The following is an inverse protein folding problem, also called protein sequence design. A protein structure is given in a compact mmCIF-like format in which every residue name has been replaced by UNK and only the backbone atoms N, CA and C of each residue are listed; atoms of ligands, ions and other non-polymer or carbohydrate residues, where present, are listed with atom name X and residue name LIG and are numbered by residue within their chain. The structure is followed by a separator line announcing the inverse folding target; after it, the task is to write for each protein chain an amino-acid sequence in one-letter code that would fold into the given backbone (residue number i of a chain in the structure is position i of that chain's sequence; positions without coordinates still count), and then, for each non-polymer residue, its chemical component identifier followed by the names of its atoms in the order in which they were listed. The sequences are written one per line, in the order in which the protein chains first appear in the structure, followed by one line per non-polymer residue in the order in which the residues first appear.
data_IF_347965348928
#
_entry.id   IF_347965348928
#
_cell.length_a   1.000
_cell.length_b   1.000
_cell.length_c   1.000
_cell.angle_alpha   90.00
_cell.angle_beta   90.00
_cell.angle_gamma   90.00
#
_symmetry.space_group_name_H-M   'P 1'
#
loop_
_entity.id
_entity.type
_entity.pdbx_description
1 polymer ?
#
# COMPACT_ATOMS: atom_id res chain seq x y z
N UNK A 1 5.58 -2.38 7.58
CA UNK A 1 4.22 -2.02 7.41
C UNK A 1 3.62 -1.90 6.11
N UNK A 2 2.64 -2.33 5.46
CA UNK A 2 1.94 -2.67 4.63
C UNK A 2 1.81 -1.34 4.00
N UNK A 3 1.87 -1.04 2.57
CA UNK A 3 1.95 0.05 1.69
C UNK A 3 0.29 0.92 1.92
N UNK A 4 0.25 2.38 1.73
CA UNK A 4 -1.52 2.87 1.46
C UNK A 4 -1.14 3.16 0.23
N UNK A 5 -3.30 3.00 -0.10
CA UNK A 5 -3.20 3.76 -1.48
C UNK A 5 -2.61 4.63 -2.31
N UNK A 6 -2.83 5.71 -1.54
CA UNK A 6 -2.26 6.88 -2.22
C UNK A 6 -0.12 6.75 -2.46
N UNK A 7 -0.08 5.78 -1.75
CA UNK A 7 1.91 5.53 -2.60
C UNK A 7 1.43 4.56 -3.75
N UNK A 8 0.88 3.65 -3.76
CA UNK A 8 0.53 2.98 -5.00
C UNK A 8 -0.08 4.19 -6.37
N UNK A 9 -1.07 4.85 -5.92
CA UNK A 9 -1.06 6.04 -6.61
C UNK A 9 0.05 7.03 -7.13
N UNK A 10 0.69 7.28 -6.46
CA UNK A 10 1.51 8.22 -6.33
C UNK A 10 3.20 7.83 -7.15
N UNK A 11 2.96 6.37 -7.11
CA UNK A 11 3.90 5.53 -7.58
C UNK A 11 3.75 5.51 -9.18
N UNK A 12 2.40 5.32 -9.31
CA UNK A 12 1.78 4.93 -10.74
C UNK A 12 1.83 5.90 -11.48
N UNK A 13 1.43 7.30 -10.76
CA UNK A 13 1.65 9.29 -11.66
C UNK A 13 3.41 9.12 -11.78
N UNK A 14 4.05 8.62 -11.02
CA UNK A 14 5.53 9.21 -11.16
C UNK A 14 6.21 8.68 -12.06
N UNK A 15 5.95 7.10 -11.90
CA UNK A 15 6.92 6.22 -12.75
C UNK A 15 6.16 5.03 -13.89
N UNK A 16 4.51 5.35 -14.15
CA UNK A 16 3.89 4.83 -14.95
C UNK A 16 3.61 2.96 -14.58
N UNK A 17 3.18 2.42 -15.62
CA UNK A 17 2.70 1.10 -15.01
C UNK A 17 3.50 0.20 -16.61
N UNK A 18 3.35 -1.28 -16.21
CA UNK A 18 3.92 -1.88 -16.98
C UNK A 18 3.51 -3.38 -16.87
N UNK A 19 3.22 -4.22 -17.94
CA UNK A 19 2.80 -5.65 -17.83
C UNK A 19 3.29 -6.57 -16.62
N UNK A 20 2.93 -7.33 -15.84
CA UNK A 20 3.88 -8.16 -14.71
C UNK A 20 5.18 -8.95 -15.69
N UNK A 21 4.48 -9.06 -17.03
CA UNK A 21 5.23 -10.34 -17.94
C UNK A 21 6.66 -9.18 -18.15
N UNK A 22 6.65 -7.95 -18.54
CA UNK A 22 7.55 -7.42 -18.77
C UNK A 22 9.11 -7.19 -17.38
N UNK A 23 8.72 -7.09 -16.06
CA UNK A 23 9.78 -7.27 -15.23
C UNK A 23 9.00 -8.55 -14.37
N UNK A 24 9.17 -9.93 -14.91
CA UNK A 24 9.01 -11.55 -13.88
C UNK A 24 9.65 -11.16 -12.47
N UNK A 25 8.87 -11.96 -11.41
CA UNK A 25 9.23 -12.34 -10.31
C UNK A 25 10.25 -12.64 -9.96
N UNK A 26 11.27 -11.55 -9.12
CA UNK A 26 12.85 -12.54 -8.47
C UNK A 26 12.24 -13.67 -7.32
N UNK A 27 13.46 -14.59 -6.77
CA UNK A 27 13.21 -14.66 -5.27
C UNK A 27 12.81 -13.57 -3.87
N UNK A 28 13.49 -12.70 -4.35
CA UNK A 28 13.25 -11.62 -3.52
C UNK A 28 11.77 -10.97 -3.57
N UNK A 29 11.35 -10.60 -4.64
CA UNK A 29 9.76 -10.41 -4.83
C UNK A 29 8.80 -10.79 -3.84
N UNK A 30 9.04 -12.53 -3.77
CA UNK A 30 8.07 -13.57 -3.09
C UNK A 30 8.72 -13.64 -1.69
N UNK A 31 9.92 -12.92 -1.43
CA UNK A 31 10.57 -13.15 0.07
C UNK A 31 11.44 -12.03 0.16
N UNK A 32 10.66 -11.26 0.80
CA UNK A 32 11.54 -9.80 1.34
C UNK A 32 12.17 -9.68 2.50
N UNK A 33 11.83 -10.61 3.32
CA UNK A 33 12.53 -10.11 4.68
C UNK A 33 14.22 -10.10 4.77
N UNK A 34 14.43 -10.86 3.84
CA UNK A 34 16.42 -10.63 3.68
C UNK A 34 16.57 -9.45 3.30
N UNK A 35 15.77 -9.28 2.05
CA UNK A 35 16.06 -8.08 1.56
C UNK A 35 16.12 -6.75 2.57
N UNK A 36 14.56 -6.59 3.29
CA UNK A 36 14.21 -5.70 3.92
C UNK A 36 15.16 -5.76 4.97
N UNK A 37 15.64 -6.29 5.87
CA UNK A 37 17.03 -6.72 6.67
C UNK A 37 18.39 -5.69 6.04
N UNK A 38 18.54 -6.45 4.92
CA UNK A 38 19.92 -5.65 4.77
C UNK A 38 19.47 -4.04 4.32
N UNK A 39 18.68 -4.16 3.74
CA UNK A 39 18.02 -2.57 3.48
C UNK A 39 17.79 -1.58 4.67
N UNK A 40 17.59 -2.42 5.58
CA UNK A 40 17.11 -1.27 6.84
C UNK A 40 18.20 -0.99 7.41
N UNK A 41 19.33 -2.04 7.41
CA UNK A 41 20.70 -1.91 8.36
C UNK A 41 21.44 -1.34 7.64
N UNK A 42 21.20 -0.92 5.84
CA UNK A 42 22.16 0.02 5.29
C UNK A 42 21.65 1.42 5.58
N UNK A 43 20.16 1.69 5.55
CA UNK A 43 19.64 3.22 5.95
C UNK A 43 19.75 3.62 7.23
N UNK A 44 19.97 2.53 7.98
CA UNK A 44 20.14 2.92 9.32
C UNK A 44 21.47 3.40 9.56
N UNK A 45 22.97 3.23 9.16
CA UNK A 45 23.99 3.30 8.77
C UNK A 45 24.28 4.78 7.97
N UNK A 46 23.07 4.91 7.11
CA UNK A 46 24.06 6.32 6.34
C UNK A 46 22.99 7.24 7.06
N UNK A 47 21.69 7.13 7.28
CA UNK A 47 21.18 8.22 8.27
C UNK A 47 22.07 8.49 9.52
N UNK A 48 22.88 8.11 10.10
CA UNK A 48 23.87 7.85 11.28
C UNK A 48 25.29 8.71 10.50
N UNK A 49 25.58 8.46 9.33
CA UNK A 49 26.53 9.08 9.12
C UNK A 49 25.70 10.46 8.39
N UNK A 50 25.26 10.49 7.88
CA UNK A 50 24.11 11.84 7.36
C UNK A 50 24.37 12.94 8.74
N UNK A 51 23.83 12.43 10.00
CA UNK A 51 23.93 12.78 11.09
C UNK A 51 24.92 13.73 11.34
N UNK A 52 26.04 13.02 11.70
CA UNK A 52 27.47 12.77 11.66
C UNK A 52 27.61 14.14 10.86
N UNK A 53 27.65 14.33 9.50
CA UNK A 53 27.95 15.57 8.47
C UNK A 53 27.48 16.15 8.43
N UNK A 54 26.43 16.71 9.31
CA UNK A 54 25.53 17.82 9.98
C UNK A 54 26.11 18.27 11.24
N UNK A 55 26.09 17.16 12.15
CA UNK A 55 26.72 17.66 13.71
C UNK A 55 28.16 18.53 13.44
N UNK A 56 28.84 17.73 12.45
CA UNK A 56 30.10 18.46 12.28
C UNK A 56 30.39 19.42 11.09
N UNK A 57 28.94 19.80 10.98
CA UNK A 57 28.99 21.35 10.27
C UNK A 57 29.01 21.24 9.07
N UNK A 58 29.02 20.35 8.23
CA UNK A 58 29.47 19.80 7.15
C UNK A 58 28.83 21.06 6.09
N UNK A 59 29.32 21.21 4.94
CA UNK A 59 28.04 21.94 3.95
C UNK A 59 27.04 21.09 2.85
N UNK A 60 26.42 21.58 2.49
CA UNK A 60 24.81 21.46 1.76
C UNK A 60 25.21 20.21 0.88
N UNK A 61 26.35 20.92 -0.23
CA UNK A 61 26.77 19.99 -1.63
C UNK A 61 27.73 18.89 -0.49
N UNK A 62 28.36 18.83 0.01
CA UNK A 62 29.03 17.72 0.97
C UNK A 62 27.80 16.74 1.91
N UNK A 63 27.16 17.26 2.22
CA UNK A 63 25.51 15.94 2.63
C UNK A 63 25.08 15.76 1.39
N UNK A 64 24.67 16.31 0.36
CA UNK A 64 24.53 15.97 -1.16
C UNK A 64 24.93 14.86 -1.62
N UNK A 65 26.11 15.36 -1.99
CA UNK A 65 27.11 14.40 -2.31
C UNK A 65 27.03 12.84 -1.69
N UNK A 66 27.68 12.90 -0.69
CA UNK A 66 27.37 11.68 0.56
C UNK A 66 26.01 10.86 0.00
N UNK A 67 24.99 11.75 0.27
CA UNK A 67 23.80 10.87 -0.25
C UNK A 67 23.26 10.45 -1.22
N UNK A 68 24.02 10.64 -2.22
CA UNK A 68 23.69 10.39 -4.05
C UNK A 68 25.10 9.13 -3.78
N UNK A 69 26.15 9.11 -3.26
CA UNK A 69 26.64 7.85 -2.83
C UNK A 69 26.09 6.80 -2.30
N UNK A 70 25.43 7.27 -1.25
CA UNK A 70 24.15 5.98 -0.30
C UNK A 70 23.27 5.92 -1.31
N UNK A 71 22.87 6.51 -2.04
CA UNK A 71 21.78 6.20 -2.65
C UNK A 71 22.06 5.39 -4.32
N UNK A 72 23.70 5.58 -4.44
CA UNK A 72 23.80 4.53 -5.89
C UNK A 72 23.72 3.32 -5.05
N UNK A 73 23.75 3.07 -3.62
CA UNK A 73 24.48 1.74 -3.36
C UNK A 73 23.17 1.29 -2.72
N UNK A 74 21.98 1.86 -2.38
CA UNK A 74 20.84 1.29 -2.24
C UNK A 74 20.21 1.16 -3.30
N UNK A 75 20.37 1.57 -4.44
CA UNK A 75 19.78 1.32 -5.62
C UNK A 75 20.59 0.05 -6.06
N UNK A 76 21.98 -0.57 -6.16
CA UNK A 76 22.69 -1.45 -6.63
C UNK A 76 22.00 -2.76 -5.40
N UNK A 77 21.65 -2.64 -4.24
CA UNK A 77 20.92 -3.56 -3.45
C UNK A 77 19.52 -4.23 -4.13
N UNK A 78 18.93 -2.96 -4.57
CA UNK A 78 17.88 -3.58 -5.18
C UNK A 78 17.63 -3.51 -6.38
N UNK A 79 18.54 -3.57 -7.37
CA UNK A 79 18.97 -3.82 -8.51
C UNK A 79 18.98 -5.33 -8.51
N UNK A 80 20.16 -5.35 -7.57
CA UNK A 80 20.81 -7.27 -7.71
C UNK A 80 19.36 -8.08 -7.08
N UNK A 81 18.64 -7.64 -5.86
CA UNK A 81 17.08 -8.54 -5.59
C UNK A 81 16.22 -8.72 -6.05
N UNK A 82 16.34 -7.64 -7.03
CA UNK A 82 14.77 -7.49 -8.21
C UNK A 82 14.68 -7.20 -9.63
N UNK A 83 16.01 -6.56 -10.08
CA UNK A 83 16.63 -6.69 -11.55
C UNK A 83 16.65 -5.70 -11.42
N UNK A 84 16.73 -4.54 -13.10
CA UNK A 84 16.69 -3.26 -13.10
C UNK A 84 15.07 -3.38 -13.72
N UNK A 85 14.59 -1.83 -13.56
CA UNK A 85 13.27 -1.86 -14.50
C UNK A 85 13.30 -1.72 -15.72
N UNK A 86 13.23 -2.29 -17.09
CA UNK A 86 13.30 -1.89 -17.96
C UNK A 86 12.81 -0.26 -18.78
N UNK A 87 13.51 0.36 -19.23
CA UNK A 87 13.25 2.01 -19.69
C UNK A 87 12.20 1.30 -21.17
N UNK A 88 12.13 0.77 -21.47
CA UNK A 88 11.14 0.47 -22.69
C UNK A 88 10.62 -1.05 -23.24
N UNK A 89 9.68 -1.36 -23.34
CA UNK A 89 9.39 -3.10 -23.38
C UNK A 89 8.20 -3.03 -24.69
N UNK A 90 8.04 -4.45 -25.50
CA UNK A 90 7.85 -4.53 -26.74
C UNK A 90 5.87 -4.80 -25.55
N UNK A 91 4.42 -4.74 -26.17
CA UNK A 91 3.70 -5.25 -25.70
C UNK A 91 2.48 -5.82 -26.90
N UNK A 92 2.52 -6.99 -26.11
CA UNK A 92 2.17 -8.21 -26.84
C UNK A 92 0.80 -8.74 -26.58
N UNK A 93 -0.34 -8.72 -26.97
CA UNK A 93 -1.32 -9.54 -26.27
C UNK A 93 -2.26 -9.77 -28.01
N UNK A 94 -3.50 -10.64 -27.22
CA UNK A 94 -4.82 -11.10 -28.12
C UNK A 94 -5.73 -10.35 -27.15
N UNK A 95 -6.47 -9.67 -28.06
CA UNK A 95 -8.00 -9.47 -27.41
C UNK A 95 -9.41 -10.37 -27.27
N UNK A 96 -10.31 -9.95 -26.67
CA UNK A 96 -11.04 -11.05 -26.60
C UNK A 96 -11.84 -11.53 -27.80
N UNK A 97 -11.51 -11.07 -28.72
CA UNK A 97 -11.75 -11.60 -30.29
C UNK A 97 -10.77 -12.26 -30.88
N UNK A 98 -9.41 -12.68 -30.36
CA UNK A 98 -8.10 -13.37 -30.51
C UNK A 98 -7.51 -12.90 -31.42
N UNK A 99 -7.67 -10.86 -31.79
CA UNK A 99 -6.99 -10.92 -32.65
C UNK A 99 -5.24 -10.37 -31.87
N UNK A 100 -4.22 -10.73 -32.45
CA UNK A 100 -2.99 -9.86 -31.86
C UNK A 100 -2.46 -8.82 -32.64
N UNK A 101 -2.21 -7.72 -31.26
CA UNK A 101 -1.89 -6.80 -31.09
C UNK A 101 -0.06 -6.46 -30.82
N UNK A 102 0.34 -5.87 -31.38
CA UNK A 102 1.48 -5.41 -30.54
C UNK A 102 1.79 -3.88 -30.83
N UNK A 103 2.41 -3.62 -29.79
CA UNK A 103 3.32 -2.48 -29.73
C UNK A 103 4.63 -2.00 -28.97
N UNK A 104 5.62 -1.96 -29.97
CA UNK A 104 6.91 -1.75 -29.69
C UNK A 104 7.43 -0.35 -28.67
N UNK A 105 8.67 -0.93 -28.15
CA UNK A 105 9.20 0.30 -27.41
C UNK A 105 8.10 0.95 -26.44
N UNK A 106 7.05 0.39 -25.73
CA UNK A 106 6.10 1.26 -24.92
C UNK A 106 7.65 2.16 -23.44
N UNK A 107 7.25 2.90 -23.61
CA UNK A 107 7.80 3.75 -22.28
C UNK A 107 6.27 2.99 -20.65
N UNK A 108 6.74 2.88 -19.64
CA UNK A 108 5.66 2.48 -18.50
C UNK A 108 4.80 3.75 -18.18
N UNK A 109 5.33 5.27 -19.01
CA UNK A 109 4.47 6.27 -18.62
C UNK A 109 3.41 6.36 -20.13
N UNK A 110 3.60 5.67 -21.08
CA UNK A 110 3.03 5.60 -22.40
C UNK A 110 1.98 4.77 -22.49
N UNK A 111 2.43 3.78 -21.33
CA UNK A 111 1.24 2.47 -21.33
C UNK A 111 0.31 2.55 -20.40
N UNK A 112 0.67 3.43 -19.54
CA UNK A 112 -0.08 3.95 -18.28
C UNK A 112 -1.34 5.03 -19.20
N UNK A 113 -0.63 6.00 -20.08
CA UNK A 113 -1.01 6.94 -20.00
C UNK A 113 -2.43 6.35 -21.29
N UNK A 114 -2.38 5.21 -22.00
CA UNK A 114 -2.77 4.63 -23.25
C UNK A 114 -3.63 3.74 -22.85
N UNK A 115 -3.64 3.12 -21.67
CA UNK A 115 -4.14 1.54 -21.54
C UNK A 115 -4.71 1.96 -20.23
N UNK A 116 -4.71 2.56 -19.18
CA UNK A 116 -5.76 2.90 -17.63
C UNK A 116 -5.56 4.46 -17.70
N UNK A 117 -4.73 5.25 -17.58
CA UNK A 117 -5.21 7.12 -18.02
C UNK A 117 -6.32 7.29 -16.73
N UNK A 118 -6.07 6.64 -15.15
CA UNK A 118 -7.15 7.30 -14.39
C UNK A 118 -6.91 8.65 -13.90
N UNK A 119 -7.69 9.21 -13.51
CA UNK A 119 -6.89 10.37 -13.06
C UNK A 119 -7.24 10.17 -11.24
N UNK A 120 -6.30 9.96 -10.69
CA UNK A 120 -6.53 9.42 -9.03
C UNK A 120 -7.49 10.58 -8.52
N UNK A 121 -7.06 11.95 -8.50
CA UNK A 121 -7.41 13.14 -8.16
C UNK A 121 -8.67 12.85 -7.91
N UNK A 122 -9.91 12.22 -8.45
CA UNK A 122 -11.12 11.97 -8.35
C UNK A 122 -11.24 10.34 -7.18
N UNK A 123 -10.11 10.19 -6.49
CA UNK A 123 -11.06 9.10 -5.98
C UNK A 123 -10.12 9.39 -4.61
N UNK A 124 -10.87 9.21 -3.35
CA UNK A 124 -10.86 9.82 -1.97
C UNK A 124 -10.80 8.41 -1.28
N UNK A 125 -9.86 8.71 -0.31
CA UNK A 125 -9.65 7.32 0.55
C UNK A 125 -10.24 7.59 2.27
N UNK A 126 -10.97 7.08 2.44
CA UNK A 126 -12.70 6.84 3.76
C UNK A 126 -11.76 5.54 4.78
N UNK A 127 -12.27 6.18 5.91
CA UNK A 127 -11.89 5.81 7.14
C UNK A 127 -12.89 5.44 7.56
N UNK A 128 -13.13 4.23 8.76
CA UNK A 128 -13.74 4.45 9.85
C UNK A 128 -12.87 4.65 11.89
N UNK A 129 -12.45 5.51 12.03
CA UNK A 129 -12.05 5.65 13.28
C UNK A 129 -12.48 5.72 14.14
N UNK A 130 -13.73 5.38 15.16
CA UNK A 130 -14.56 5.98 15.78
C UNK A 130 -13.92 6.32 17.05
N UNK A 131 -12.70 6.08 17.60
CA UNK A 131 -12.01 6.90 18.48
C UNK A 131 -11.36 8.29 18.06
N UNK A 132 -12.12 8.98 16.98
CA UNK A 132 -11.86 10.62 16.42
C UNK A 132 -13.11 10.94 15.79
N UNK A 133 -12.93 12.27 15.43
CA UNK A 133 -14.09 12.79 15.48
C UNK A 133 -14.47 12.69 13.54
N UNK A 134 -15.67 12.38 13.75
CA UNK A 134 -16.09 11.80 12.20
C UNK A 134 -16.20 13.31 11.24
N UNK A 135 -16.03 13.04 10.03
CA UNK A 135 -15.94 13.81 8.90
C UNK A 135 -15.32 14.89 8.77
N UNK A 136 -14.11 14.25 9.68
CA UNK A 136 -12.88 15.10 9.24
C UNK A 136 -11.76 14.52 8.37
N UNK A 137 -11.20 15.45 7.67
CA UNK A 137 -9.78 14.79 7.19
C UNK A 137 -8.62 14.49 8.19
N UNK A 138 -7.75 13.34 8.08
CA UNK A 138 -6.84 13.34 8.62
C UNK A 138 -5.50 12.83 7.68
N UNK A 139 -4.41 12.75 8.10
CA UNK A 139 -3.17 12.72 7.48
C UNK A 139 -1.85 11.66 8.03
N UNK A 140 -1.18 11.19 7.52
CA UNK A 140 -0.34 10.75 8.17
C UNK A 140 0.99 10.45 7.52
N UNK A 141 1.83 11.99 8.12
CA UNK A 141 3.08 12.20 7.53
C UNK A 141 3.83 11.88 7.89
N UNK A 142 4.24 10.67 8.62
CA UNK A 142 5.27 9.84 9.08
C UNK A 142 5.18 8.53 7.20
N UNK A 143 4.20 8.36 6.91
CA UNK A 143 4.44 7.41 5.86
C UNK A 143 4.46 7.60 4.58
N UNK A 144 4.71 9.20 4.53
CA UNK A 144 4.85 10.34 3.24
C UNK A 144 6.36 10.10 3.02
N UNK A 145 6.44 8.84 2.48
CA UNK A 145 8.13 8.54 1.96
C UNK A 145 8.32 8.64 0.58
N UNK A 146 7.50 8.75 -0.23
CA UNK A 146 7.38 8.61 -1.57
C UNK A 146 7.96 11.12 -2.08
N UNK A 147 8.89 11.10 -2.06
CA UNK A 147 9.62 12.31 -2.67
C UNK A 147 8.57 13.04 -3.80
N UNK A 148 7.87 13.99 -3.84
CA UNK A 148 6.75 14.41 -4.71
C UNK A 148 5.74 13.29 -5.29
N UNK A 149 5.58 12.97 -4.13
CA UNK A 149 4.23 11.88 -3.90
C UNK A 149 2.83 12.60 -3.63
N UNK A 150 2.22 11.59 -3.64
CA UNK A 150 0.82 11.65 -2.55
C UNK A 150 0.71 11.50 -1.28
N UNK A 151 0.21 12.94 -0.97
CA UNK A 151 -0.10 12.99 0.74
C UNK A 151 -1.13 11.79 1.05
N UNK A 152 -0.76 11.30 2.35
CA UNK A 152 -1.93 10.43 2.33
C UNK A 152 -2.84 10.36 3.31
N UNK A 153 -3.88 11.12 2.95
CA UNK A 153 -5.19 11.31 3.67
C UNK A 153 -6.28 10.35 3.66
N UNK A 154 -7.05 10.17 4.71
CA UNK A 154 -8.20 9.63 5.09
C UNK A 154 -9.65 10.61 5.79
N UNK A 155 -10.78 10.31 4.80
CA UNK A 155 -11.57 11.06 5.59
C UNK A 155 -12.77 10.34 6.51
N UNK A 156 -12.47 10.32 7.75
CA UNK A 156 -13.13 9.85 9.03
C UNK A 156 -14.66 10.26 8.48
N UNK A 157 -15.14 8.56 8.57
CA UNK A 157 -16.57 8.87 8.14
C UNK A 157 -17.27 7.51 8.73
N UNK A 158 -18.56 8.07 9.00
CA UNK A 158 -19.41 6.28 9.75
C UNK A 158 -19.36 5.38 8.96
N UNK A 159 -19.67 4.18 9.65
CA UNK A 159 -19.53 2.99 9.19
C UNK A 159 -20.45 2.83 8.41
N UNK A 160 -22.11 3.43 8.26
CA UNK A 160 -23.07 3.29 6.99
C UNK A 160 -22.21 3.87 5.89
N UNK A 161 -21.78 4.98 5.96
CA UNK A 161 -21.41 5.97 4.78
C UNK A 161 -20.17 5.25 4.13
N UNK A 162 -19.13 4.82 5.04
CA UNK A 162 -18.21 3.38 4.16
C UNK A 162 -18.81 2.53 3.53
N UNK A 163 -19.98 1.70 4.02
CA UNK A 163 -20.68 0.86 3.46
C UNK A 163 -21.25 1.12 2.38
N UNK A 164 -22.14 1.97 2.35
CA UNK A 164 -22.84 2.57 1.14
C UNK A 164 -21.83 3.10 -0.16
N UNK A 165 -20.85 3.29 0.64
CA UNK A 165 -19.99 4.02 -0.87
C UNK A 165 -19.38 3.04 -1.33
N UNK A 166 -18.67 2.15 -0.62
CA UNK A 166 -18.72 0.97 -1.40
C UNK A 166 -19.35 -0.51 -2.29
N UNK A 167 -20.27 -0.16 -1.49
CA UNK A 167 -21.49 -0.74 -2.33
C UNK A 167 -21.55 -0.55 -3.56
N UNK A 168 -21.94 1.11 -3.50
CA UNK A 168 -21.65 1.90 -4.51
C UNK A 168 -20.80 1.87 -5.66
N UNK A 169 -19.41 1.68 -5.65
CA UNK A 169 -18.19 1.80 -6.47
C UNK A 169 -18.43 0.26 -6.49
N UNK A 170 -19.11 -0.65 -6.11
CA UNK A 170 -18.77 -1.93 -6.72
C UNK A 170 -20.10 -1.99 -7.89
N UNK A 171 -21.16 -1.61 -7.66
CA UNK A 171 -22.50 -1.60 -8.61
C UNK A 171 -21.64 -0.42 -9.89
N UNK A 172 -21.02 0.19 -9.39
CA UNK A 172 -20.39 1.07 -10.83
C UNK A 172 -19.55 0.16 -11.94
N UNK A 173 -19.29 -1.24 -10.86
CA UNK A 173 -17.84 -1.77 -11.99
C UNK A 173 -16.92 -1.72 -11.23
N UNK A 174 -16.60 -0.70 -10.49
CA UNK A 174 -15.03 -0.65 -10.19
C UNK A 174 -15.09 -1.64 -8.78
N UNK A 175 -13.74 -1.85 -8.53
CA UNK A 175 -13.18 -3.00 -7.17
C UNK A 175 -12.93 -1.62 -6.12
N UNK A 176 -13.07 -2.07 -5.15
CA UNK A 176 -12.93 -1.48 -3.99
C UNK A 176 -11.83 -2.19 -3.13
N UNK A 177 -10.48 -1.39 -2.96
CA UNK A 177 -9.54 -1.85 -2.13
C UNK A 177 -9.61 -1.39 -1.04
N UNK A 178 -9.08 -1.80 0.12
CA UNK A 178 -9.69 -1.96 1.11
C UNK A 178 -8.49 -2.78 2.60
N UNK A 179 -8.48 -1.83 3.56
CA UNK A 179 -7.59 -2.63 4.57
C UNK A 179 -8.37 -2.95 6.05
N UNK A 180 -8.27 -3.96 7.03
CA UNK A 180 -9.02 -4.18 8.22
C UNK A 180 -8.02 -5.20 9.14
N UNK A 181 -8.70 -4.69 10.21
CA UNK A 181 -8.19 -6.29 11.25
C UNK A 181 -8.94 -7.16 10.84
N UNK A 182 -8.17 -8.35 10.54
CA UNK A 182 -8.66 -9.67 10.14
C UNK A 182 -7.69 -10.73 11.05
N UNK A 183 -6.97 -10.67 11.91
CA UNK A 183 -6.07 -11.33 12.27
C UNK A 183 -6.62 -12.36 13.82
N UNK A 184 -7.14 -11.04 14.35
CA UNK A 184 -7.44 -11.01 15.85
C UNK A 184 -8.53 -13.00 15.88
N UNK A 185 -9.21 -12.43 15.16
CA UNK A 185 -10.63 -13.73 15.10
C UNK A 185 -10.81 -14.51 13.92
N UNK A 186 -9.75 -14.81 13.65
CA UNK A 186 -9.31 -15.94 12.17
C UNK A 186 -9.03 -17.40 12.59
N UNK A 187 -10.01 -17.99 12.12
CA UNK A 187 -9.30 -19.58 12.10
C UNK A 187 -9.12 -19.68 10.62
N UNK A 188 -7.96 -19.47 10.11
CA UNK A 188 -7.25 -19.90 8.88
C UNK A 188 -7.29 -21.35 8.62
N UNK A 189 -7.68 -21.96 9.14
CA UNK A 189 -7.50 -23.77 8.82
C UNK A 189 -9.31 -24.13 8.02
N UNK A 190 -10.21 -23.70 9.29
CA UNK A 190 -11.41 -23.92 8.78
C UNK A 190 -12.18 -22.48 8.17
N UNK A 191 -11.47 -21.34 7.91
CA UNK A 191 -11.87 -20.41 7.20
C UNK A 191 -12.91 -19.13 7.62
N UNK A 192 -13.12 -19.61 9.02
CA UNK A 192 -14.13 -18.28 9.64
C UNK A 192 -13.53 -17.27 10.16
N UNK A 193 -14.44 -16.17 10.03
CA UNK A 193 -13.77 -15.08 10.86
C UNK A 193 -15.22 -14.28 11.43
N UNK A 194 -15.27 -14.40 12.60
CA UNK A 194 -15.94 -14.39 13.16
C UNK A 194 -16.06 -13.61 14.90
N UNK A 195 -16.20 -12.69 15.52
CA UNK A 195 -16.25 -12.01 16.38
C UNK A 195 -16.31 -12.76 18.08
N UNK A 196 -16.61 -14.29 17.96
CA UNK A 196 -17.28 -14.63 18.83
C UNK A 196 -16.57 -15.95 18.50
N UNK A 197 -15.54 -16.30 17.69
CA UNK A 197 -14.54 -17.35 17.49
C UNK A 197 -13.63 -17.90 18.86
N UNK A 198 -13.09 -17.15 19.25
CA UNK A 198 -12.57 -17.42 20.77
C UNK A 198 -13.63 -17.31 22.17
N UNK A 199 -13.69 -17.76 22.49
CA UNK A 199 -15.05 -17.73 23.93
C UNK A 199 -13.90 -17.28 24.91
N UNK A 200 -13.16 -16.63 24.90
CA UNK A 200 -12.25 -15.97 26.16
C UNK A 200 -12.89 -15.82 27.44
N UNK A 201 -13.78 -14.82 26.93
CA UNK A 201 -14.67 -14.52 28.66
C UNK A 201 -15.30 -15.63 29.01
N UNK A 202 -15.89 -16.51 28.28
CA UNK A 202 -16.48 -17.94 28.98
C UNK A 202 -15.41 -18.70 29.72
N UNK A 203 -14.72 -18.66 28.86
CA UNK A 203 -13.36 -19.81 29.55
C UNK A 203 -12.46 -18.87 30.89
N UNK A 204 -12.56 -17.72 30.47
CA UNK A 204 -11.80 -17.50 32.30
C UNK A 204 -12.77 -16.37 33.31
N UNK A 205 -13.81 -16.08 32.72
CA UNK A 205 -15.23 -15.72 33.34
C UNK A 205 -14.85 -14.25 33.65
N UNK A 206 -14.16 -13.59 32.58
CA UNK A 206 -13.44 -12.16 32.76
C UNK A 206 -14.19 -11.16 31.81
N UNK A 207 -13.96 -10.07 31.51
CA UNK A 207 -14.95 -8.93 31.01
C UNK A 207 -13.69 -8.27 29.72
N UNK A 208 -13.88 -8.85 28.52
CA UNK A 208 -12.36 -8.20 27.88
C UNK A 208 -12.97 -7.58 26.57
N UNK A 209 -14.83 -7.25 26.61
CA UNK A 209 -15.40 -6.51 25.64
C UNK A 209 -14.66 -4.95 25.56
N UNK A 210 -14.45 -4.75 23.87
CA UNK A 210 -14.00 -3.42 23.83
C UNK A 210 -14.85 -2.69 22.49
N UNK A 211 -15.17 -1.74 22.50
CA UNK A 211 -16.16 -1.03 21.84
C UNK A 211 -14.94 -0.74 20.20
N UNK A 212 -15.26 -0.46 18.89
CA UNK A 212 -13.96 -0.56 18.11
C UNK A 212 -13.49 0.90 18.42
N UNK A 213 -13.95 2.03 19.01
CA UNK A 213 -12.76 3.06 19.56
C UNK A 213 -11.92 2.76 21.14
N UNK A 214 -12.45 2.15 21.60
CA UNK A 214 -11.58 1.86 22.42
C UNK A 214 -10.55 0.77 22.05
N UNK A 215 -10.76 -0.42 21.26
CA UNK A 215 -9.73 -0.97 20.48
C UNK A 215 -8.77 -0.34 19.84
N UNK A 216 -9.19 0.77 18.98
CA UNK A 216 -8.33 1.43 18.20
C UNK A 216 -7.44 2.53 19.19
N UNK A 217 -8.07 2.80 20.48
CA UNK A 217 -7.42 3.73 21.41
C UNK A 217 -6.34 2.98 22.57
N UNK A 218 -6.87 1.74 22.39
CA UNK A 218 -6.06 0.99 23.61
C UNK A 218 -4.71 -0.07 21.92
N UNK A 219 -4.79 0.23 20.92
CA UNK A 219 -4.12 -0.61 19.93
C UNK A 219 -4.28 -1.45 20.34
N UNK A 220 -5.70 -2.68 20.41
CA UNK A 220 -5.72 -3.90 20.31
C UNK A 220 -6.53 -4.08 18.87
N UNK A 221 -6.87 -2.80 18.23
CA UNK A 221 -7.40 -2.97 17.00
C UNK A 221 -6.47 -2.46 16.29
N UNK A 222 -5.76 -2.88 15.15
CA UNK A 222 -4.80 -2.23 13.86
C UNK A 222 -5.46 -3.12 12.66
N UNK A 223 -4.81 -2.41 11.35
CA UNK A 223 -4.92 -2.67 9.95
C UNK A 223 -4.00 -4.06 10.10
N UNK A 224 -4.35 -5.33 9.81
CA UNK A 224 -3.22 -6.09 9.74
C UNK A 224 -3.60 -6.92 8.13
N UNK A 225 -4.05 -6.58 7.32
CA UNK A 225 -4.81 -6.97 6.08
C UNK A 225 -5.29 -6.30 5.26
N UNK A 226 -5.00 -6.21 3.82
CA UNK A 226 -5.41 -5.42 2.79
C UNK A 226 -5.95 -6.42 1.61
N UNK A 227 -7.24 -6.20 1.41
CA UNK A 227 -7.28 -7.04 0.20
C UNK A 227 -8.25 -6.18 -0.83
N UNK A 228 -8.83 -6.86 -1.93
CA UNK A 228 -9.28 -6.34 -3.33
C UNK A 228 -11.27 -6.66 -2.64
N UNK A 229 -12.53 -6.07 -2.59
CA UNK A 229 -13.85 -6.40 -2.78
C UNK A 229 -13.98 -6.19 -4.54
N UNK A 230 -14.43 -7.52 -5.11
CA UNK A 230 -14.60 -7.58 -6.47
C UNK A 230 -15.88 -7.57 -6.76
N UNK A 231 -17.10 -7.78 -5.72
CA UNK A 231 -18.56 -8.43 -5.78
C UNK A 231 -19.23 -7.51 -4.27
N UNK A 232 -20.75 -7.52 -4.89
CA UNK A 232 -21.44 -7.24 -3.60
C UNK A 232 -22.86 -8.06 -3.75
N UNK A 233 -23.31 -9.21 -2.95
CA UNK A 233 -24.98 -9.89 -3.20
C UNK A 233 -25.47 -8.81 -1.91
N UNK A 234 -26.29 -8.52 -2.28
CA UNK A 234 -27.50 -7.78 -1.44
C UNK A 234 -28.77 -8.87 -1.38
N UNK A 235 -28.96 -8.92 -0.03
CA UNK A 235 -30.48 -9.65 0.48
C UNK A 235 -31.10 -8.91 0.98
N UNK A 236 -32.24 -8.36 0.40
CA UNK A 236 -33.32 -7.72 0.92
C UNK A 236 -33.94 -8.33 2.83
N UNK A 237 -33.54 -7.35 3.71
CA UNK A 237 -33.85 -7.82 4.83
C UNK A 237 -34.93 -7.16 5.57
#
# INVERSE_FOLDING_TARGET
DGGQWAMAAGLIEKYGLMPASTMPESYNTNKTDEFAEVMDKKLRKDALAIRKLVANGATKEKIEASENEMLAEVYRIAAYSFGEPPKKFDLEYRDDNKKYHREAKLTAKEFYKKYFNKNFDNYVVVTNSPDKPLNKLYSLPCENNIIKGRTIEFLNVDMKLLADLSIQQLKDGETVWFGNDVLQQLDRQAGFLDSNLYRTEELFSINTKMTKAERLLTGEGQVSHAMTLTGVDLIDR
#
